data_IF_304644152200
#
_entry.id   IF_304644152200
#
_cell.length_a   1.000
_cell.length_b   1.000
_cell.length_c   1.000
_cell.angle_alpha   90.00
_cell.angle_beta   90.00
_cell.angle_gamma   90.00
#
_symmetry.space_group_name_H-M   'P 1'
#
loop_
_entity.id
_entity.type
_entity.pdbx_description
1 polymer ?
#
# COMPACT_ATOMS: atom_id res chain seq x y z
N UNK A 1 -15.83 4.35 -2.67
CA UNK A 1 -14.63 3.27 -1.81
C UNK A 1 -13.73 2.28 -2.51
N UNK A 2 -12.62 2.18 -2.33
CA UNK A 2 -11.77 0.62 -2.80
C UNK A 2 -11.99 -0.61 -2.27
N UNK A 3 -12.55 -1.79 -2.94
CA UNK A 3 -12.26 -3.00 -2.35
C UNK A 3 -11.60 -3.59 -2.73
N UNK A 4 -9.91 -3.96 -2.24
CA UNK A 4 -9.43 -5.04 -2.62
C UNK A 4 -9.97 -6.39 -1.77
N UNK A 5 -10.56 -7.31 -3.38
CA UNK A 5 -10.53 -8.64 -2.40
C UNK A 5 -9.33 -9.47 -2.81
N UNK A 6 -9.13 -9.95 -1.23
CA UNK A 6 -7.77 -10.90 -1.03
C UNK A 6 -8.19 -12.39 -0.71
N UNK A 7 -6.80 -13.06 -1.02
CA UNK A 7 -7.27 -14.28 -0.43
C UNK A 7 -7.74 -15.02 1.10
N UNK A 8 -7.26 -13.74 2.10
CA UNK A 8 -7.63 -14.02 3.28
C UNK A 8 -9.06 -13.05 3.49
N UNK A 9 -9.67 -12.30 2.72
CA UNK A 9 -10.77 -11.52 2.55
C UNK A 9 -10.84 -10.37 2.47
N UNK A 10 -12.10 -9.47 2.43
CA UNK A 10 -12.14 -8.06 1.48
C UNK A 10 -10.97 -7.10 2.76
N UNK A 11 -10.63 -6.15 1.97
CA UNK A 11 -9.91 -4.98 2.76
C UNK A 11 -10.76 -3.18 2.32
N UNK A 12 -11.85 -2.99 2.87
CA UNK A 12 -11.90 -1.27 2.05
C UNK A 12 -11.72 -0.40 2.22
N UNK A 13 -11.14 0.14 1.17
CA UNK A 13 -9.75 1.66 1.69
C UNK A 13 -11.22 2.76 1.28
N UNK A 14 -10.55 3.81 1.88
CA UNK A 14 -11.29 5.44 1.69
C UNK A 14 -9.89 5.93 1.23
N UNK A 15 -9.87 6.52 -0.14
CA UNK A 15 -8.92 7.49 -0.13
C UNK A 15 -8.96 9.01 0.13
N UNK A 16 -7.67 9.57 0.71
CA UNK A 16 -7.45 11.05 0.62
C UNK A 16 -6.92 11.75 -0.42
N UNK A 17 -7.99 12.17 -1.20
CA UNK A 17 -7.95 13.08 -2.55
C UNK A 17 -7.73 14.80 -2.19
N UNK A 18 -8.47 15.27 -0.85
CA UNK A 18 -8.19 16.08 -0.41
C UNK A 18 -6.58 16.63 0.12
N UNK A 19 -5.72 15.55 0.61
CA UNK A 19 -4.89 15.73 1.28
C UNK A 19 -3.66 15.53 0.41
N UNK A 20 -3.87 14.18 -0.15
CA UNK A 20 -2.51 13.49 -1.42
C UNK A 20 -3.53 13.59 -2.61
N UNK A 21 -3.73 14.47 -3.44
CA UNK A 21 -4.47 14.71 -4.60
C UNK A 21 -3.69 13.70 -5.30
N UNK A 22 -2.18 13.55 -6.07
CA UNK A 22 -1.64 12.71 -7.13
C UNK A 22 -1.67 11.40 -6.89
N UNK A 23 -1.50 11.32 -5.31
CA UNK A 23 -0.78 10.27 -4.58
C UNK A 23 -2.67 8.88 -4.88
N UNK A 24 -3.26 9.56 -4.01
CA UNK A 24 -4.71 8.93 -4.39
C UNK A 24 -5.13 8.90 -5.75
N UNK A 25 -5.13 9.92 -6.68
CA UNK A 25 -5.34 9.68 -8.35
C UNK A 25 -5.05 8.66 -8.51
N UNK A 26 -2.84 8.45 -8.49
CA UNK A 26 -2.40 7.62 -8.77
C UNK A 26 -2.52 6.00 -8.40
N UNK A 27 -2.90 5.94 -7.17
CA UNK A 27 -3.72 4.96 -6.89
C UNK A 27 -4.81 4.04 -7.11
N UNK A 28 -5.83 4.95 -7.58
CA UNK A 28 -7.12 4.62 -8.29
C UNK A 28 -6.87 4.77 -9.79
N UNK A 29 -5.93 5.21 -9.95
CA UNK A 29 -5.77 4.81 -12.19
C UNK A 29 -5.01 3.29 -11.78
N UNK A 30 -4.18 2.72 -10.83
CA UNK A 30 -3.82 1.63 -11.57
C UNK A 30 -5.18 0.79 -10.58
N UNK A 31 -6.04 1.28 -9.94
CA UNK A 31 -7.32 0.08 -9.67
C UNK A 31 -8.18 -0.22 -10.85
N UNK A 32 -8.27 1.34 -11.66
CA UNK A 32 -9.02 1.36 -12.93
C UNK A 32 -8.29 0.42 -14.10
N UNK A 33 -6.81 0.25 -13.95
CA UNK A 33 -6.32 -0.58 -14.98
C UNK A 33 -6.07 -2.13 -14.44
N UNK A 34 -6.73 -2.16 -13.19
CA UNK A 34 -6.83 -3.91 -13.20
C UNK A 34 -5.63 -4.36 -13.03
N UNK A 35 -4.66 -3.13 -12.54
CA UNK A 35 -3.17 -3.32 -12.34
C UNK A 35 -2.65 -4.30 -11.01
N UNK A 36 -3.28 -4.03 -9.75
CA UNK A 36 -3.14 -5.06 -8.64
C UNK A 36 -3.59 -6.22 -8.65
N UNK A 37 -4.68 -6.69 -9.55
CA UNK A 37 -5.29 -8.38 -9.86
C UNK A 37 -4.06 -9.12 -9.74
N UNK A 38 -4.01 -10.22 -9.17
CA UNK A 38 -2.97 -11.02 -9.37
C UNK A 38 -1.57 -10.54 -8.11
N UNK A 39 -1.22 -9.59 -7.76
CA UNK A 39 -0.28 -9.02 -7.18
C UNK A 39 -0.61 -9.64 -5.61
N UNK A 40 0.37 -9.70 -4.68
CA UNK A 40 1.00 -10.12 -3.44
C UNK A 40 0.67 -9.48 -2.58
N UNK A 41 0.59 -9.12 -1.28
CA UNK A 41 1.29 -8.80 -0.23
C UNK A 41 2.82 -9.87 0.15
N UNK A 42 3.64 -9.19 -0.26
CA UNK A 42 5.25 -10.06 -0.64
C UNK A 42 5.96 -9.50 0.15
N UNK A 43 5.61 -8.90 1.65
CA UNK A 43 6.06 -7.93 2.79
C UNK A 43 5.50 -8.05 3.86
N UNK A 44 5.07 -8.93 4.48
CA UNK A 44 4.73 -8.25 5.68
C UNK A 44 5.41 -8.89 7.33
N UNK A 45 5.78 -7.73 8.16
CA UNK A 45 6.01 -7.48 9.33
C UNK A 45 5.15 -7.31 10.10
N UNK A 46 4.86 -8.42 11.73
CA UNK A 46 3.80 -8.09 12.49
C UNK A 46 4.06 -6.81 13.19
N UNK A 47 3.33 -5.95 13.71
CA UNK A 47 3.96 -5.16 14.31
C UNK A 47 4.27 -3.97 13.53
N UNK A 48 4.25 -3.89 12.75
CA UNK A 48 5.03 -2.78 11.46
C UNK A 48 3.82 -2.15 10.27
N UNK A 49 4.12 -3.62 9.24
CA UNK A 49 3.17 -3.13 7.91
C UNK A 49 3.09 -4.33 7.36
N UNK A 50 2.02 -4.30 6.49
CA UNK A 50 1.90 -5.43 5.42
C UNK A 50 1.80 -4.70 4.08
N UNK A 51 2.85 -5.34 3.44
CA UNK A 51 3.01 -4.34 1.81
C UNK A 51 2.67 -5.17 0.91
N UNK A 52 2.40 -4.33 -0.32
CA UNK A 52 2.24 -5.38 -1.69
C UNK A 52 1.93 -4.05 -3.07
N UNK A 53 1.30 -4.97 -4.09
CA UNK A 53 0.51 -3.94 -5.28
C UNK A 53 1.95 -3.98 -6.07
N UNK A 54 2.94 -5.00 -6.34
CA UNK A 54 4.01 -4.85 -7.16
C UNK A 54 4.42 -6.09 -7.69
N UNK A 55 4.16 -7.03 -7.32
CA UNK A 55 5.12 -8.26 -7.09
C UNK A 55 3.89 -9.68 -7.41
N UNK A 56 4.27 -10.26 -8.21
CA UNK A 56 3.47 -11.92 -8.82
C UNK A 56 3.70 -12.58 -8.07
N UNK A 57 2.95 -13.67 -7.95
CA UNK A 57 3.18 -15.03 -6.81
C UNK A 57 4.43 -15.59 -7.15
N UNK A 58 5.40 -15.02 -8.65
CA UNK A 58 6.67 -16.13 -8.42
C UNK A 58 7.60 -14.59 -7.97
N UNK A 59 7.38 -13.97 -7.56
CA UNK A 59 8.23 -12.69 -7.07
C UNK A 59 8.66 -11.98 -7.83
N UNK A 60 8.28 -11.52 -9.19
CA UNK A 60 8.22 -10.70 -10.34
C UNK A 60 7.97 -9.32 -10.36
N UNK A 61 8.58 -8.71 -10.50
CA UNK A 61 8.10 -7.45 -9.91
C UNK A 61 6.60 -6.78 -11.49
N UNK A 62 5.78 -6.47 -11.64
CA UNK A 62 5.26 -6.01 -12.60
C UNK A 62 5.89 -4.23 -13.25
N UNK A 63 5.53 -4.06 -14.73
CA UNK A 63 6.36 -2.65 -14.98
C UNK A 63 4.99 -1.86 -14.40
N UNK A 64 5.97 -0.82 -13.81
CA UNK A 64 4.70 0.01 -13.09
C UNK A 64 4.37 1.42 -13.99
N UNK A 65 3.66 2.20 -13.77
CA UNK A 65 3.56 3.59 -14.55
C UNK A 65 4.91 4.74 -13.95
N UNK A 66 4.98 5.69 -14.09
CA UNK A 66 6.16 6.49 -13.42
C UNK A 66 6.12 6.98 -12.22
N UNK A 67 7.05 7.58 -11.72
CA UNK A 67 6.73 7.71 -10.10
C UNK A 67 6.44 8.85 -10.24
N UNK A 68 6.03 8.84 -9.02
CA UNK A 68 5.15 10.52 -8.77
C UNK A 68 5.74 11.27 -7.33
N UNK A 69 5.35 12.81 -7.32
CA UNK A 69 6.08 13.46 -6.11
C UNK A 69 5.45 12.85 -4.80
N UNK A 70 6.12 12.94 -3.78
CA UNK A 70 6.13 12.38 -2.55
C UNK A 70 5.12 13.93 -1.91
N UNK A 71 4.10 12.92 -1.43
CA UNK A 71 3.25 13.93 -0.62
C UNK A 71 2.80 14.39 0.80
N UNK A 72 4.08 13.87 1.41
CA UNK A 72 4.20 12.89 2.65
C UNK A 72 4.14 14.43 3.66
N UNK A 73 4.47 15.67 3.75
CA UNK A 73 4.43 16.63 3.80
C UNK A 73 2.94 17.50 4.06
N UNK A 74 1.50 16.50 3.91
CA UNK A 74 -0.01 16.67 3.91
C UNK A 74 -0.37 16.87 5.25
N UNK A 75 0.75 16.61 6.41
CA UNK A 75 0.12 16.39 8.02
C UNK A 75 -0.34 15.25 8.20
N UNK A 76 -1.07 14.17 6.90
CA UNK A 76 -1.22 12.74 7.26
C UNK A 76 -0.18 12.18 8.18
N UNK A 77 -0.50 11.27 9.24
CA UNK A 77 0.20 10.28 9.84
C UNK A 77 0.38 8.89 9.35
N UNK A 78 1.32 8.07 9.89
CA UNK A 78 1.21 6.34 9.51
C UNK A 78 0.79 5.62 10.50
N UNK A 79 -0.62 6.01 10.93
CA UNK A 79 -1.44 5.68 11.95
C UNK A 79 -1.57 4.18 11.71
N UNK A 80 -1.83 3.62 12.58
CA UNK A 80 -2.97 1.74 12.44
C UNK A 80 -4.04 1.87 11.70
N UNK A 81 -3.98 1.23 10.34
CA UNK A 81 -5.11 1.63 9.63
C UNK A 81 -4.87 2.23 8.30
N UNK A 82 -3.81 3.14 8.37
CA UNK A 82 -3.44 4.11 6.95
C UNK A 82 -2.72 3.20 5.92
N UNK A 83 -3.25 3.77 4.50
CA UNK A 83 -2.46 3.48 4.11
C UNK A 83 -1.40 4.25 2.99
N UNK A 84 -0.05 4.09 2.95
CA UNK A 84 1.22 4.85 2.29
C UNK A 84 1.67 4.10 1.41
N UNK A 85 2.58 5.11 0.91
CA UNK A 85 3.50 4.78 0.04
C UNK A 85 4.59 3.74 -0.25
N UNK A 86 5.12 2.29 -0.89
CA UNK A 86 6.52 2.07 -0.82
C UNK A 86 7.06 3.06 -1.91
N UNK A 87 8.30 2.95 -1.37
CA UNK A 87 9.56 3.99 -2.33
C UNK A 87 10.65 2.97 -2.33
N UNK A 88 11.78 4.06 -2.87
CA UNK A 88 13.28 3.29 -2.43
C UNK A 88 13.71 4.74 -2.04
N UNK A 89 14.86 4.97 -1.84
CA UNK A 89 15.59 5.46 -0.72
C UNK A 89 15.18 7.15 -1.65
N UNK A 90 14.88 7.09 -3.03
CA UNK A 90 14.70 8.54 -3.64
C UNK A 90 13.31 8.71 -2.94
N UNK A 91 13.21 9.89 -2.34
CA UNK A 91 11.78 10.22 -1.71
C UNK A 91 10.72 10.13 -3.03
N UNK A 92 10.96 10.86 -3.93
CA UNK A 92 10.03 10.85 -5.53
C UNK A 92 10.35 9.50 -6.22
N UNK A 93 10.20 8.67 -5.20
CA UNK A 93 10.42 7.29 -6.38
C UNK A 93 9.09 6.38 -6.58
N UNK A 94 8.28 6.58 -5.67
CA UNK A 94 7.00 5.70 -5.29
C UNK A 94 6.02 5.36 -6.65
N UNK A 95 5.85 4.73 -7.10
CA UNK A 95 5.22 4.20 -8.47
C UNK A 95 4.03 3.56 -8.00
N UNK A 96 3.59 1.77 -8.25
CA UNK A 96 2.82 0.98 -7.19
C UNK A 96 2.53 0.69 -6.46
N UNK A 97 3.67 0.15 -5.94
CA UNK A 97 3.39 -0.35 -4.09
C UNK A 97 3.08 0.35 -3.08
N UNK A 98 2.45 -0.38 -2.16
CA UNK A 98 1.84 0.58 -1.14
C UNK A 98 1.72 -0.60 -0.10
N UNK A 99 1.76 0.50 1.34
CA UNK A 99 1.90 -0.85 2.67
C UNK A 99 0.79 0.22 3.50
N UNK A 100 0.24 -1.16 4.56
CA UNK A 100 -0.86 -0.68 5.06
C UNK A 100 -0.43 -0.60 6.97
N UNK A 101 -0.08 0.46 7.52
CA UNK A 101 0.16 0.50 8.81
C UNK A 101 -0.71 -0.28 9.60
N UNK A 102 0.03 -1.40 10.36
CA UNK A 102 -0.31 -1.92 11.72
C UNK A 102 -0.23 -2.11 12.80
N UNK A 103 0.63 -0.95 13.08
CA UNK A 103 0.98 0.06 14.24
C UNK A 103 1.12 1.63 13.60
N UNK A 104 1.26 2.05 15.07
CA UNK A 104 1.60 3.67 14.61
C UNK A 104 2.96 3.87 14.48
N UNK A 105 3.25 4.53 13.33
CA UNK A 105 4.56 4.10 12.75
C UNK A 105 5.26 5.76 12.92
N UNK A 106 5.60 6.03 13.67
CA UNK A 106 5.72 7.73 13.95
C UNK A 106 7.02 7.94 12.71
N UNK A 107 7.86 7.10 12.46
CA UNK A 107 9.39 7.11 12.59
C UNK A 107 9.29 7.22 10.59
N UNK A 108 8.01 6.80 9.97
CA UNK A 108 8.01 6.94 9.03
C UNK A 108 6.86 8.09 8.42
N UNK A 109 7.12 9.21 9.48
CA UNK A 109 6.11 10.56 9.23
C UNK A 109 7.48 11.63 8.30
N UNK A 110 7.15 12.35 7.74
CA UNK A 110 7.29 13.66 7.16
C UNK A 110 7.95 14.46 8.36
N UNK A 111 8.81 14.98 8.07
CA UNK A 111 9.94 16.01 9.11
C UNK A 111 10.45 17.00 8.24
N UNK A 112 11.42 16.68 7.17
CA UNK A 112 11.90 18.35 6.45
C UNK A 112 11.81 17.44 4.91
N UNK A 113 12.10 18.37 4.26
CA UNK A 113 12.09 18.34 2.91
C UNK A 113 13.76 17.86 2.19
N UNK A 114 14.13 16.66 3.13
CA UNK A 114 15.75 15.95 2.78
C UNK A 114 15.10 14.55 2.82
N UNK A 115 16.52 14.14 2.00
CA UNK A 115 16.30 12.58 1.24
C UNK A 115 15.64 11.77 2.77
N UNK A 116 16.18 12.05 3.92
CA UNK A 116 15.77 11.41 5.18
C UNK A 116 15.20 11.77 6.31
N UNK A 117 14.41 13.04 5.74
CA UNK A 117 13.33 13.52 6.76
C UNK A 117 11.87 13.60 5.75
N UNK A 118 11.69 13.12 4.62
CA UNK A 118 10.50 13.47 3.73
C UNK A 118 9.28 12.37 4.21
N UNK A 119 9.77 10.92 4.86
CA UNK A 119 8.70 10.24 5.20
C UNK A 119 8.16 9.29 4.17
N UNK A 120 7.10 8.46 4.38
CA UNK A 120 6.28 8.07 3.24
C UNK A 120 4.77 8.21 3.28
N UNK A 121 4.46 9.04 2.34
CA UNK A 121 3.00 9.34 2.01
C UNK A 121 1.77 8.73 2.55
N UNK A 122 0.78 8.85 3.41
CA UNK A 122 -0.22 8.54 3.29
C UNK A 122 -1.09 9.23 2.77
N UNK A 123 -2.34 8.13 2.26
CA UNK A 123 -3.32 8.79 1.17
C UNK A 123 -4.65 7.78 1.17
N UNK A 124 -4.41 7.48 2.22
CA UNK A 124 -5.62 6.65 2.87
C UNK A 124 -5.84 5.74 3.70
N UNK A 125 -6.98 5.12 4.03
CA UNK A 125 -7.26 4.63 5.72
C UNK A 125 -8.22 3.19 4.99
N UNK A 126 -8.00 1.82 5.49
CA UNK A 126 -8.84 0.87 5.73
C UNK A 126 -10.28 1.47 6.43
N UNK A 127 -11.50 1.53 5.27
CA UNK A 127 -12.63 1.70 6.22
C UNK A 127 -13.00 0.64 7.01
N UNK A 128 -12.74 -0.67 6.28
CA UNK A 128 -13.62 -1.75 6.67
C UNK A 128 -12.55 -2.96 6.60
N UNK A 129 -12.40 -4.05 7.21
CA UNK A 129 -11.75 -5.45 6.63
C UNK A 129 -9.95 -5.29 7.65
N UNK A 130 -10.36 -4.65 8.61
CA UNK A 130 -8.83 -3.95 9.43
C UNK A 130 -8.66 -6.14 10.01
N UNK A 131 -9.74 -6.05 10.32
CA UNK A 131 -9.70 -8.07 11.17
C UNK A 131 -9.39 -8.44 9.86
N UNK A 132 -9.21 -8.46 8.56
CA UNK A 132 -9.01 -9.32 7.08
C UNK A 132 -7.19 -8.85 7.74
N UNK A 133 -6.55 -7.41 7.61
CA UNK A 133 -5.39 -6.93 7.77
C UNK A 133 -4.71 -7.76 9.14
N UNK A 134 -5.43 -7.95 10.47
CA UNK A 134 -4.50 -8.36 11.34
C UNK A 134 -4.43 -9.91 11.19
N UNK A 135 -4.89 -10.61 10.44
CA UNK A 135 -4.81 -11.67 10.00
C UNK A 135 -3.71 -11.60 9.11
N UNK A 136 -3.43 -11.33 8.01
CA UNK A 136 -2.20 -11.02 6.88
C UNK A 136 -1.16 -10.71 8.01
N UNK A 137 -1.40 -9.55 8.60
CA UNK A 137 0.03 -9.44 9.49
C UNK A 137 0.52 -10.50 10.16
N UNK A 138 -0.40 -11.51 10.78
CA UNK A 138 -0.10 -12.49 11.84
C UNK A 138 0.55 -14.03 10.77
N UNK A 139 0.22 -14.23 9.92
CA UNK A 139 1.01 -15.17 8.89
C UNK A 139 2.55 -15.12 8.85
N UNK A 140 3.03 -16.80 9.05
CA UNK A 140 4.11 -17.04 8.92
C UNK A 140 5.00 -16.65 7.86
N UNK A 141 6.39 -16.03 7.65
CA UNK A 141 6.79 -15.75 6.82
C UNK A 141 8.37 -16.12 6.44
N UNK A 142 8.74 -16.10 5.88
CA UNK A 142 10.16 -16.91 5.50
C UNK A 142 11.10 -15.79 4.40
N UNK A 143 12.10 -16.26 4.05
CA UNK A 143 13.07 -15.57 3.00
C UNK A 143 12.64 -15.62 1.16
N UNK A 144 12.32 -15.74 0.25
CA UNK A 144 12.43 -16.31 -0.84
C UNK A 144 13.87 -15.33 -1.90
N UNK A 145 14.86 -16.08 -2.13
CA UNK A 145 15.48 -15.35 -3.11
C UNK A 145 16.30 -13.95 -1.97
N UNK A 146 16.46 -13.05 -2.47
CA UNK A 146 16.35 -12.07 -2.09
C UNK A 146 15.49 -11.04 -1.03
N UNK A 147 14.67 -11.87 -1.29
CA UNK A 147 12.75 -11.24 -0.48
C UNK A 147 13.28 -11.33 1.41
N UNK A 148 12.73 -10.89 2.24
CA UNK A 148 12.92 -11.11 3.27
C UNK A 148 11.28 -10.86 3.68
N UNK A 149 11.03 -11.51 5.07
CA UNK A 149 9.72 -11.30 5.32
C UNK A 149 8.06 -11.52 3.98
N UNK A 150 8.86 -12.94 3.49
CA UNK A 150 7.83 -13.20 2.42
C UNK A 150 6.68 -14.33 3.05
N UNK A 151 5.60 -13.65 3.33
CA UNK A 151 4.92 -15.09 3.50
C UNK A 151 4.55 -16.03 2.81
N UNK A 152 4.27 -17.43 3.83
CA UNK A 152 5.06 -18.43 2.78
C UNK A 152 4.06 -19.09 2.18
N UNK A 153 2.62 -18.96 2.45
CA UNK A 153 1.63 -18.97 1.36
C UNK A 153 1.30 -17.71 0.78
N UNK A 154 1.23 -17.58 -0.15
CA UNK A 154 1.08 -16.13 -1.36
C UNK A 154 -0.29 -15.80 -0.43
N UNK A 155 -0.63 -14.59 -0.51
CA UNK A 155 -1.63 -13.61 -0.50
C UNK A 155 -1.93 -12.55 -1.24
N UNK A 156 -2.68 -13.22 -2.10
CA UNK A 156 -3.31 -12.34 -3.44
C UNK A 156 -4.29 -11.77 -3.25
N UNK A 157 -4.17 -10.93 -4.29
CA UNK A 157 -5.40 -9.58 -4.73
C UNK A 157 -5.76 -10.39 -5.82
N UNK A 158 -7.14 -10.81 -5.74
CA UNK A 158 -7.65 -11.45 -6.67
C UNK A 158 -8.33 -10.60 -8.06
N UNK A 159 -9.24 -9.22 -7.28
CA UNK A 159 -9.90 -8.86 -7.73
C UNK A 159 -10.31 -7.17 -7.18
N UNK A 160 -10.43 -6.60 -8.03
CA UNK A 160 -10.87 -4.92 -6.96
C UNK A 160 -12.27 -4.46 -7.51
N UNK A 161 -12.61 -4.10 -6.84
CA UNK A 161 -14.23 -3.34 -6.67
C UNK A 161 -13.90 -1.34 -6.25
N UNK A 162 -14.49 -0.94 -7.22
CA UNK A 162 -14.47 0.93 -7.06
C UNK A 162 -16.02 0.90 -7.20
N UNK A 163 -16.06 2.05 -5.93
CA UNK A 163 -17.45 2.60 -5.83
C UNK A 163 -17.79 3.46 -6.67
N UNK A 164 -19.12 3.88 -6.92
CA UNK A 164 -19.52 4.63 -7.80
C UNK A 164 -19.21 6.01 -7.20
N UNK A 165 -18.83 6.57 -6.05
CA UNK A 165 -18.69 7.60 -5.73
C UNK A 165 -17.13 7.90 -6.10
N UNK A 166 -16.54 7.52 -6.62
CA UNK A 166 -14.55 7.17 -6.98
C UNK A 166 -15.42 7.70 -8.61
N UNK A 167 -16.35 7.26 -9.40
CA UNK A 167 -16.09 7.66 -10.99
C UNK A 167 -15.83 9.03 -11.68
N UNK A 168 -15.75 10.10 -10.63
CA UNK A 168 -15.93 11.73 -11.04
C UNK A 168 -14.03 11.81 -10.46
N UNK A 169 -13.22 10.73 -9.90
CA UNK A 169 -12.33 11.33 -9.13
C UNK A 169 -10.97 10.52 -10.17
#
# INVERSE_FOLDING_TARGET
MITLHTTHGDITIELDFDKAPKTAANFLQYCRDDFYTGTIFHRVIDNFMVQGGGMTPDMEQKASRDSIENEADNGLKNDTGTLAMARTMDPHSASSQFFINVKDNDFLNFRSKDTQGWGYCVFGKVAEGMDVVNKIKSVKTGSKGFHQDVPLESIEITSISISDDYADK
#
